data_IF_711585363225
#
_entry.id   IF_711585363225
#
_cell.length_a   1.000
_cell.length_b   1.000
_cell.length_c   1.000
_cell.angle_alpha   90.00
_cell.angle_beta   90.00
_cell.angle_gamma   90.00
#
_symmetry.space_group_name_H-M   'P 1'
#
loop_
_entity.id
_entity.type
_entity.pdbx_description
1 polymer ?
#
# COMPACT_ATOMS: atom_id res chain seq x y z
N UNK A 1 -2.67 -16.94 2.85
CA UNK A 1 -1.59 -16.44 2.50
C UNK A 1 -0.91 -17.36 1.76
N UNK A 2 -0.37 -17.13 0.86
CA UNK A 2 0.88 -18.47 0.42
C UNK A 2 1.82 -18.30 1.61
N UNK A 3 2.70 -19.24 2.04
CA UNK A 3 3.53 -19.59 3.12
C UNK A 3 4.83 -19.07 2.88
N UNK A 4 5.06 -18.28 1.33
CA UNK A 4 5.95 -17.80 0.81
C UNK A 4 5.87 -16.24 0.68
N UNK A 5 5.05 -16.34 1.34
CA UNK A 5 4.85 -14.57 1.35
C UNK A 5 5.53 -13.44 2.14
N UNK A 6 6.45 -12.59 2.07
CA UNK A 6 7.51 -11.95 2.94
C UNK A 6 7.46 -10.41 2.64
N UNK A 7 6.05 -9.86 2.13
CA UNK A 7 5.82 -8.62 1.58
C UNK A 7 4.83 -8.21 1.44
N UNK A 8 4.00 -7.17 1.64
CA UNK A 8 2.40 -6.99 1.12
C UNK A 8 2.33 -5.61 1.17
N UNK A 9 1.61 -4.75 -0.01
CA UNK A 9 1.23 -3.99 -0.33
C UNK A 9 -0.33 -4.35 -0.18
N UNK A 10 -0.96 -3.03 0.34
CA UNK A 10 -2.44 -3.06 0.54
C UNK A 10 -2.71 -1.44 -0.42
N UNK A 11 -3.99 -1.73 -1.12
CA UNK A 11 -4.23 -0.89 -2.19
C UNK A 11 -5.56 -0.17 -1.59
N UNK A 12 -5.33 0.64 -1.45
CA UNK A 12 -6.99 1.64 -0.83
C UNK A 12 -7.34 2.56 -2.51
N UNK A 13 -8.81 2.64 -2.28
CA UNK A 13 -8.88 3.49 -3.06
C UNK A 13 -10.45 4.08 -2.34
N UNK A 14 -9.61 4.62 -1.22
CA UNK A 14 -9.95 5.63 -0.43
C UNK A 14 -9.27 6.92 0.16
N UNK A 15 -9.48 7.59 0.83
CA UNK A 15 -8.52 8.92 1.38
C UNK A 15 -8.97 9.42 2.55
N UNK A 16 -8.86 8.95 3.97
CA UNK A 16 -9.73 8.73 5.51
C UNK A 16 -8.26 10.02 6.13
N UNK A 17 -8.90 11.27 5.65
CA UNK A 17 -7.43 12.24 6.61
C UNK A 17 -7.79 12.39 8.22
N UNK A 18 -6.42 12.14 8.29
CA UNK A 18 -6.49 11.69 10.19
C UNK A 18 -6.09 10.28 10.70
N UNK A 19 -6.75 9.62 9.54
CA UNK A 19 -6.17 8.08 10.03
C UNK A 19 -5.55 7.89 10.25
N UNK A 20 -5.03 6.39 10.87
CA UNK A 20 -3.95 5.68 11.29
C UNK A 20 -3.10 5.02 10.00
N UNK A 21 -4.17 4.55 9.11
CA UNK A 21 -4.41 3.45 7.74
C UNK A 21 -5.19 3.85 7.31
N UNK A 22 -5.66 3.79 5.55
CA UNK A 22 -6.79 3.58 5.21
C UNK A 22 -7.17 1.97 5.52
N UNK A 23 -8.71 2.12 5.49
CA UNK A 23 -9.80 0.74 5.86
C UNK A 23 -9.13 -0.41 5.48
N UNK A 24 -8.66 -0.70 4.26
CA UNK A 24 -8.33 -1.87 3.65
C UNK A 24 -6.70 -2.98 4.81
N UNK A 25 -6.32 -1.54 4.72
CA UNK A 25 -5.28 -2.08 5.43
C UNK A 25 -5.39 -2.06 6.84
N UNK A 26 -6.04 -1.52 7.37
CA UNK A 26 -6.19 -1.68 8.82
C UNK A 26 -6.56 -3.30 8.91
N UNK A 27 -8.24 -3.64 8.36
CA UNK A 27 -8.49 -4.83 8.11
C UNK A 27 -7.23 -6.04 8.36
N UNK A 28 -6.31 -5.69 7.14
CA UNK A 28 -5.41 -6.54 6.82
C UNK A 28 -4.36 -6.95 8.19
N UNK A 29 -4.12 -5.46 8.55
CA UNK A 29 -3.02 -5.56 9.56
C UNK A 29 -3.98 -6.21 10.70
N UNK A 30 -5.08 -5.86 11.32
CA UNK A 30 -5.65 -6.53 12.43
C UNK A 30 -5.75 -8.26 12.08
N UNK A 31 -6.32 -8.61 10.72
CA UNK A 31 -6.34 -9.91 10.59
C UNK A 31 -4.93 -11.03 10.42
N UNK A 32 -3.68 -10.03 10.64
CA UNK A 32 -2.51 -10.81 10.25
C UNK A 32 -1.89 -10.95 11.51
N UNK A 33 -2.22 -10.10 12.52
CA UNK A 33 -1.13 -9.70 13.80
C UNK A 33 -1.25 -10.56 14.48
N UNK A 34 -2.37 -11.64 14.80
CA UNK A 34 -2.00 -12.95 15.74
C UNK A 34 -2.09 -14.42 14.73
N UNK A 35 -1.24 -13.79 13.84
CA UNK A 35 -0.89 -15.33 12.44
C UNK A 35 0.59 -15.56 12.21
N UNK A 36 0.75 -16.38 11.82
CA UNK A 36 2.64 -16.51 11.35
C UNK A 36 2.68 -15.47 10.06
N UNK A 37 1.59 -14.94 9.53
CA UNK A 37 2.34 -13.74 9.09
C UNK A 37 2.51 -12.05 9.78
N UNK A 38 2.27 -12.09 11.01
CA UNK A 38 2.15 -11.11 11.93
C UNK A 38 3.71 -10.58 11.86
N UNK A 39 4.75 -10.59 11.04
CA UNK A 39 6.06 -10.34 10.81
C UNK A 39 6.04 -9.53 10.22
N UNK A 40 5.44 -10.21 8.76
CA UNK A 40 5.39 -9.81 7.40
C UNK A 40 5.05 -8.20 7.24
N UNK A 41 6.02 -7.42 6.22
CA UNK A 41 6.00 -6.16 6.60
C UNK A 41 4.80 -5.78 5.52
N UNK A 42 4.07 -5.09 5.80
CA UNK A 42 2.56 -4.15 5.18
C UNK A 42 3.26 -3.26 4.89
N UNK A 43 2.69 -2.50 3.61
CA UNK A 43 2.87 -1.08 3.00
C UNK A 43 1.08 -0.64 2.91
N UNK A 44 0.96 0.58 2.63
CA UNK A 44 -0.74 1.35 2.35
C UNK A 44 0.08 1.87 1.31
N UNK A 45 -0.91 1.82 -0.05
CA UNK A 45 -1.05 2.70 -1.08
C UNK A 45 -2.47 3.18 -1.50
N UNK A 46 -2.61 4.63 -2.04
CA UNK A 46 -3.68 5.02 -1.88
C UNK A 46 -4.04 4.87 -4.05
N UNK A 47 -4.94 4.94 -4.34
CA UNK A 47 -5.15 4.77 -5.79
C UNK A 47 -6.73 5.28 -6.15
N UNK A 48 -6.81 5.70 -7.84
CA UNK A 48 -7.63 5.42 -8.52
C UNK A 48 -9.22 6.53 -7.99
N UNK A 49 -8.89 7.65 -6.94
CA UNK A 49 -9.70 8.59 -6.29
C UNK A 49 -10.12 9.77 -7.31
N UNK A 50 -11.59 9.91 -7.11
CA UNK A 50 -12.07 10.69 -7.99
C UNK A 50 -12.19 10.07 -9.78
N UNK A 51 -11.57 8.87 -10.20
CA UNK A 51 -12.04 8.12 -10.91
C UNK A 51 -10.00 8.24 -12.05
N UNK A 52 -9.40 8.35 -10.74
CA UNK A 52 -7.88 8.60 -12.03
C UNK A 52 -7.19 7.54 -12.55
N UNK A 53 -7.43 7.53 -13.37
CA UNK A 53 -6.78 6.36 -13.94
C UNK A 53 -5.86 5.61 -13.39
N UNK A 54 -5.93 4.40 -13.15
CA UNK A 54 -4.76 2.93 -12.52
C UNK A 54 -4.48 2.10 -13.66
N UNK A 55 -3.11 2.28 -13.79
CA UNK A 55 -2.69 1.70 -14.84
C UNK A 55 -1.87 0.36 -15.23
N UNK A 56 -1.41 -0.52 -16.23
CA UNK A 56 -0.82 -1.45 -15.40
C UNK A 56 0.97 -0.75 -15.00
N UNK A 57 1.36 0.05 -15.26
CA UNK A 57 2.80 0.67 -15.26
C UNK A 57 2.33 1.21 -13.84
N UNK A 58 1.40 1.64 -13.44
CA UNK A 58 1.68 1.86 -12.01
C UNK A 58 1.34 0.65 -10.80
N UNK A 59 0.98 0.29 -10.83
CA UNK A 59 0.69 -1.30 -10.68
C UNK A 59 2.08 -2.40 -10.16
N UNK A 60 2.80 -1.87 -11.51
CA UNK A 60 4.05 -2.73 -11.23
C UNK A 60 4.74 -1.88 -10.82
N UNK A 61 4.85 -0.55 -10.38
CA UNK A 61 5.38 0.47 -9.40
C UNK A 61 5.20 -0.18 -8.03
N UNK A 62 3.84 -0.34 -7.97
CA UNK A 62 4.11 -1.30 -6.40
C UNK A 62 4.86 -2.01 -6.25
N UNK A 63 5.11 -3.13 -7.01
CA UNK A 63 5.51 -4.34 -7.02
C UNK A 63 7.42 -3.56 -6.96
N UNK A 64 7.56 -2.71 -7.59
CA UNK A 64 8.82 -2.27 -7.59
C UNK A 64 9.39 -1.47 -5.75
N UNK A 65 8.19 -0.76 -5.53
CA UNK A 65 8.34 -0.40 -4.38
C UNK A 65 8.17 -1.36 -3.20
N UNK A 66 8.25 -2.58 -3.30
CA UNK A 66 8.02 -3.43 -2.11
C UNK A 66 9.60 -4.07 -2.29
N UNK A 67 10.03 -4.18 -3.49
CA UNK A 67 11.18 -4.67 -3.81
C UNK A 67 12.85 -3.99 -3.49
N UNK A 68 12.48 -2.68 -3.53
CA UNK A 68 13.29 -1.47 -3.32
C UNK A 68 14.56 -2.15 -2.30
N UNK A 69 15.48 -1.36 -1.46
CA UNK A 69 16.37 -1.11 -0.57
C UNK A 69 15.29 -0.67 0.48
N UNK A 70 14.84 0.39 0.07
CA UNK A 70 14.38 1.13 1.04
C UNK A 70 12.75 1.58 0.54
N UNK A 71 11.87 0.98 0.89
CA UNK A 71 10.51 0.32 0.46
C UNK A 71 9.78 1.34 1.16
N UNK A 72 8.72 2.54 0.73
CA UNK A 72 7.71 3.33 1.36
C UNK A 72 6.58 2.89 1.31
N UNK A 73 6.59 2.69 3.25
CA UNK A 73 5.57 2.60 3.61
C UNK A 73 4.05 3.05 3.52
N UNK A 74 4.06 3.89 2.95
CA UNK A 74 2.89 5.21 2.83
C UNK A 74 3.12 5.82 1.80
N UNK A 75 2.29 5.54 0.42
CA UNK A 75 2.39 6.16 -0.89
C UNK A 75 0.70 6.31 -1.70
N UNK A 76 1.22 7.07 -3.13
CA UNK A 76 0.06 7.23 -3.36
C UNK A 76 0.43 6.46 -5.30
N UNK A 77 -0.38 5.90 -6.01
CA UNK A 77 0.19 5.35 -7.26
C UNK A 77 -1.27 6.62 -8.35
N UNK A 78 -0.26 6.89 -9.46
CA UNK A 78 -1.25 7.82 -10.46
C UNK A 78 -1.62 9.29 -10.12
N UNK A 79 -0.48 10.21 -9.15
CA UNK A 79 -0.26 11.63 -9.59
C UNK A 79 1.12 12.05 -9.28
N UNK A 80 1.85 12.82 -8.96
CA UNK A 80 3.08 13.39 -9.26
C UNK A 80 2.64 14.33 -7.55
N UNK A 81 2.91 14.07 -6.53
CA UNK A 81 2.70 14.62 -5.14
C UNK A 81 3.92 15.00 -4.79
N UNK A 82 4.24 16.67 -5.03
CA UNK A 82 5.76 17.33 -4.94
C UNK A 82 5.72 18.29 -3.61
N UNK A 83 4.99 18.28 -3.09
CA UNK A 83 4.28 18.30 -1.61
C UNK A 83 4.84 17.60 -0.12
N UNK A 84 4.26 16.27 -0.42
CA UNK A 84 3.94 15.33 0.76
C UNK A 84 4.76 14.00 0.28
N UNK A 85 5.55 14.23 -0.97
CA UNK A 85 6.39 13.06 -1.77
C UNK A 85 5.77 11.46 -1.46
N UNK A 86 4.60 11.60 -1.39
CA UNK A 86 4.24 10.24 -1.52
C UNK A 86 3.82 9.51 -2.81
N UNK A 87 4.26 9.72 -4.02
CA UNK A 87 3.95 9.37 -5.19
C UNK A 87 5.11 9.19 -5.89
#
# INVERSE_FOLDING_TARGET
>A
LPKTVKKISVLDRTKERGSIGEPLYLDVVAALKDTEFGSVPIYTGRYGLGSKDTNPGQIVAVYRNMQSAEPKKRFTIGIEDDVTHLS
#
